data_IF_463576280669
#
_entry.id   IF_463576280669
#
_cell.length_a   1.000
_cell.length_b   1.000
_cell.length_c   1.000
_cell.angle_alpha   90.00
_cell.angle_beta   90.00
_cell.angle_gamma   90.00
#
_symmetry.space_group_name_H-M   'P 1'
#
loop_
_entity.id
_entity.type
_entity.pdbx_description
1 polymer ?
#
# COMPACT_ATOMS: atom_id res chain seq x y z
N UNK A 1 16.02 -9.98 5.03
CA UNK A 1 14.49 -8.86 4.51
C UNK A 1 13.44 -9.49 3.98
N UNK A 2 12.36 -9.17 4.97
CA UNK A 2 10.97 -9.64 4.11
C UNK A 2 10.51 -8.94 3.26
N UNK A 3 10.68 -8.51 1.46
CA UNK A 3 9.86 -7.74 1.00
C UNK A 3 8.35 -7.15 1.29
N UNK A 4 8.73 -5.62 1.24
CA UNK A 4 7.13 -5.31 1.69
C UNK A 4 6.75 -5.00 0.17
N UNK A 5 5.07 -5.24 0.31
CA UNK A 5 4.23 -5.02 -1.12
C UNK A 5 3.45 -3.92 -1.01
N UNK A 6 3.28 -2.59 -0.95
CA UNK A 6 2.04 -2.20 -1.33
C UNK A 6 1.14 -1.94 -2.13
N UNK A 7 -0.22 -2.32 -1.91
CA UNK A 7 -1.73 -2.60 -2.89
C UNK A 7 -2.62 -1.76 -2.53
N UNK A 8 -2.81 -1.26 -3.47
CA UNK A 8 -4.47 -0.69 -3.49
C UNK A 8 -5.29 -1.60 -4.36
N UNK A 9 -6.41 -1.53 -4.04
CA UNK A 9 -7.58 -2.53 -3.97
C UNK A 9 -8.38 -1.61 -5.38
N UNK A 10 -8.95 -2.81 -6.26
CA UNK A 10 -10.17 -2.10 -6.80
C UNK A 10 -11.23 -1.49 -6.35
N UNK A 11 -11.71 -1.91 -4.79
CA UNK A 11 -12.57 -1.34 -3.82
C UNK A 11 -12.25 -0.51 -2.99
N UNK A 12 -10.66 0.08 -3.47
CA UNK A 12 -10.37 1.46 -3.08
C UNK A 12 -9.31 1.41 -1.52
N UNK A 13 -9.51 -0.12 -0.99
CA UNK A 13 -9.15 0.00 -0.15
C UNK A 13 -7.13 -0.06 -0.11
N UNK A 14 -6.41 -0.28 0.69
CA UNK A 14 -5.07 0.05 0.93
C UNK A 14 -4.04 -0.72 1.82
N UNK A 15 -3.16 -1.74 1.50
CA UNK A 15 -2.70 -3.21 2.05
C UNK A 15 -1.26 -2.94 1.83
N UNK A 16 -0.66 -3.57 2.98
CA UNK A 16 1.05 -3.30 3.43
C UNK A 16 0.85 -5.36 3.67
N UNK A 17 1.87 -5.45 3.40
CA UNK A 17 1.98 -7.00 2.98
C UNK A 17 3.28 -7.28 3.04
N UNK A 18 3.63 -8.33 3.99
CA UNK A 18 5.21 -8.79 3.96
C UNK A 18 5.26 -9.60 2.91
N UNK A 19 6.01 -10.65 2.15
CA UNK A 19 6.50 -11.35 1.32
C UNK A 19 7.31 -12.43 2.37
N UNK A 20 6.75 -13.81 2.41
CA UNK A 20 7.84 -14.45 2.74
C UNK A 20 8.08 -15.42 1.23
N UNK A 21 9.90 -15.14 1.05
CA UNK A 21 10.19 -15.78 0.01
C UNK A 21 10.22 -17.09 -0.08
N UNK A 22 10.30 -17.59 1.35
CA UNK A 22 10.69 -19.11 1.57
C UNK A 22 9.43 -19.93 1.35
N UNK A 23 8.21 -19.59 1.75
CA UNK A 23 6.96 -20.20 1.07
C UNK A 23 5.85 -19.57 0.40
N UNK A 24 6.37 -18.21 -0.06
CA UNK A 24 5.02 -17.70 -0.89
C UNK A 24 4.19 -17.12 0.04
N UNK A 25 3.83 -16.94 0.93
CA UNK A 25 3.00 -16.44 2.02
C UNK A 25 2.64 -15.13 2.31
N UNK A 26 2.07 -14.36 2.05
CA UNK A 26 1.48 -12.76 2.54
C UNK A 26 1.32 -12.47 3.81
N UNK A 27 1.95 -12.07 4.41
CA UNK A 27 1.53 -11.75 5.76
C UNK A 27 0.68 -10.09 5.63
N UNK A 28 -0.34 -9.92 6.35
CA UNK A 28 -0.73 -8.76 6.36
C UNK A 28 -0.17 -7.75 7.32
N UNK A 29 0.56 -6.68 7.32
CA UNK A 29 1.34 -5.42 7.81
C UNK A 29 0.01 -4.54 8.13
N UNK A 30 -0.33 -4.01 7.48
CA UNK A 30 -1.51 -3.02 7.79
C UNK A 30 -2.82 -3.02 6.50
N UNK A 31 -4.01 -2.77 7.24
CA UNK A 31 -5.07 -2.45 6.06
C UNK A 31 -5.66 -1.73 5.97
N UNK A 32 -5.63 -0.14 5.29
CA UNK A 32 -6.40 0.68 5.14
C UNK A 32 -7.94 0.55 4.84
N UNK A 33 -9.21 0.44 5.40
CA UNK A 33 -10.38 0.75 4.66
C UNK A 33 -10.37 1.68 3.54
N UNK A 34 -11.62 1.12 2.82
CA UNK A 34 -11.90 1.72 1.47
C UNK A 34 -12.30 3.34 2.04
N UNK A 35 -11.79 4.76 1.25
CA UNK A 35 -12.86 6.00 1.96
C UNK A 35 -11.84 6.50 3.10
N UNK A 36 -11.12 5.85 3.95
CA UNK A 36 -10.15 6.52 4.91
C UNK A 36 -8.91 7.40 4.50
N UNK A 37 -8.30 6.97 2.97
CA UNK A 37 -7.12 7.31 2.10
C UNK A 37 -7.43 8.44 1.34
N UNK A 38 -8.13 7.43 0.16
CA UNK A 38 -8.70 7.46 -1.17
C UNK A 38 -10.23 7.57 -0.98
N UNK A 39 -10.57 8.22 -2.14
CA UNK A 39 -12.54 7.84 -2.11
C UNK A 39 -12.11 7.33 -3.43
N UNK A 40 -11.71 7.67 -4.06
CA UNK A 40 -11.56 7.14 -5.68
C UNK A 40 -10.60 6.13 -5.95
N UNK A 41 -10.22 5.74 -7.59
CA UNK A 41 -9.44 4.70 -8.57
C UNK A 41 -8.11 5.05 -7.57
N UNK A 42 -7.19 4.32 -7.05
CA UNK A 42 -5.43 4.79 -6.90
C UNK A 42 -4.88 4.43 -8.39
N UNK A 43 -4.20 5.28 -8.94
CA UNK A 43 -3.59 5.46 -10.27
C UNK A 43 -2.06 5.25 -9.83
N UNK A 44 -1.41 5.01 -8.74
CA UNK A 44 -0.16 4.82 -8.79
C UNK A 44 -0.28 4.56 -7.13
N UNK A 45 0.77 3.62 -6.92
CA UNK A 45 1.60 3.79 -5.48
C UNK A 45 3.00 3.33 -5.54
N UNK A 46 3.97 4.45 -4.71
CA UNK A 46 4.68 4.23 -4.59
C UNK A 46 5.47 4.09 -3.25
N UNK A 47 6.62 3.42 -3.17
CA UNK A 47 7.15 3.11 -1.51
C UNK A 47 8.70 3.94 -2.20
N UNK A 48 8.84 4.64 -0.83
CA UNK A 48 10.12 5.54 -0.72
C UNK A 48 11.28 4.69 -0.71
N UNK A 49 12.61 5.05 -0.90
CA UNK A 49 13.73 4.06 -0.13
C UNK A 49 13.61 4.05 0.91
N UNK A 50 14.44 3.11 1.46
CA UNK A 50 14.46 2.08 2.57
C UNK A 50 12.88 1.77 3.50
N UNK A 51 11.83 2.28 2.97
CA UNK A 51 10.45 1.85 3.37
C UNK A 51 9.98 2.11 4.68
N UNK A 52 10.40 3.25 4.49
CA UNK A 52 9.29 4.32 6.04
C UNK A 52 8.48 4.99 5.13
N UNK A 53 7.82 5.32 4.35
CA UNK A 53 6.78 6.02 3.55
C UNK A 53 6.65 5.49 2.24
N UNK A 54 5.42 5.43 1.93
CA UNK A 54 4.19 5.15 0.58
C UNK A 54 3.32 6.48 0.23
N UNK A 55 3.62 6.99 -1.07
CA UNK A 55 2.75 7.92 -1.70
C UNK A 55 1.78 7.04 -2.53
N UNK A 56 0.30 7.70 -2.10
CA UNK A 56 -0.42 6.74 -3.24
C UNK A 56 -1.49 7.72 -3.63
N UNK A 57 -1.52 7.84 -5.09
CA UNK A 57 -2.20 9.25 -6.13
C UNK A 57 -3.55 8.69 -6.80
N UNK A 58 -4.23 9.68 -6.16
CA UNK A 58 -5.71 9.94 -6.69
C UNK A 58 -6.08 10.46 -7.43
N UNK A 59 -6.10 10.57 -9.25
CA UNK A 59 -6.31 11.51 -9.72
C UNK A 59 -5.03 12.87 -9.35
N UNK A 60 -5.73 14.07 -8.81
CA UNK A 60 -5.17 14.85 -8.67
C UNK A 60 -4.55 15.44 -7.28
N UNK A 61 -4.97 14.03 -6.29
CA UNK A 61 -5.15 14.05 -5.03
C UNK A 61 -3.78 13.11 -4.78
N UNK A 62 -3.37 13.19 -3.64
CA UNK A 62 -1.86 12.48 -3.26
C UNK A 62 -2.32 12.43 -1.71
N UNK A 63 -1.96 11.19 -1.24
CA UNK A 63 -1.95 10.81 0.26
C UNK A 63 -0.49 10.01 0.95
N UNK A 64 0.36 10.27 2.01
CA UNK A 64 1.12 9.71 2.41
C UNK A 64 0.79 9.24 3.78
N UNK A 65 1.42 7.82 3.87
CA UNK A 65 1.41 6.31 4.54
C UNK A 65 2.84 6.22 5.01
N UNK A 66 3.14 6.23 6.46
CA UNK A 66 4.14 5.90 7.28
C UNK A 66 4.33 4.41 7.33
N UNK A 67 5.41 3.71 7.37
CA UNK A 67 5.43 2.70 7.45
C UNK A 67 6.29 1.73 8.67
#
# INVERSE_FOLDING_TARGET
MKPLIAASTFSNSFHLLFANAVDTSLESKCSIPAKELHVGAVSCVDVKDGGAECVIVEGLRSAVVYL
#
